data_IF_460408517885
#
_entry.id   IF_460408517885
#
_cell.length_a   1.000
_cell.length_b   1.000
_cell.length_c   1.000
_cell.angle_alpha   90.00
_cell.angle_beta   90.00
_cell.angle_gamma   90.00
#
_symmetry.space_group_name_H-M   'P 1'
#
loop_
_entity.id
_entity.type
_entity.pdbx_description
1 polymer ?
#
# COMPACT_ATOMS: atom_id res chain seq x y z
N UNK A 1 30.75 -19.87 24.05
CA UNK A 1 29.07 -18.95 23.67
C UNK A 1 28.69 -19.23 22.30
N UNK A 2 28.34 -19.50 21.89
CA UNK A 2 28.09 -20.08 20.44
C UNK A 2 26.29 -19.43 20.11
N UNK A 3 26.25 -18.50 18.81
CA UNK A 3 25.28 -17.97 18.47
C UNK A 3 24.08 -18.81 17.89
N UNK A 4 22.76 -18.76 17.92
CA UNK A 4 21.72 -19.81 16.91
C UNK A 4 22.15 -19.04 15.68
N UNK A 5 21.46 -19.42 14.82
CA UNK A 5 21.73 -19.29 13.32
C UNK A 5 20.29 -18.83 13.19
N UNK A 6 19.92 -18.13 11.90
CA UNK A 6 19.33 -17.01 10.88
C UNK A 6 18.56 -18.24 10.74
N UNK A 7 16.83 -17.70 10.51
CA UNK A 7 16.06 -18.86 9.58
C UNK A 7 16.46 -18.79 8.15
N UNK A 8 16.24 -19.73 6.93
CA UNK A 8 16.26 -20.33 6.14
C UNK A 8 15.01 -20.54 5.96
N UNK A 9 13.83 -19.52 5.76
CA UNK A 9 12.66 -19.69 5.01
C UNK A 9 12.56 -18.97 3.85
N UNK A 10 13.19 -18.35 3.29
CA UNK A 10 12.73 -17.56 1.74
C UNK A 10 12.90 -17.91 0.67
N UNK A 11 13.90 -18.71 0.50
CA UNK A 11 14.36 -19.67 -1.00
C UNK A 11 13.94 -20.35 -1.53
N UNK A 12 12.79 -21.52 -0.66
CA UNK A 12 12.08 -22.35 -1.07
C UNK A 12 10.66 -21.81 -1.70
N UNK A 13 9.79 -21.09 -1.38
CA UNK A 13 8.64 -20.76 -2.12
C UNK A 13 9.05 -20.04 -3.97
N UNK A 14 10.31 -19.01 -3.89
CA UNK A 14 10.29 -18.61 -5.23
C UNK A 14 11.36 -20.15 -6.31
N UNK A 15 11.60 -21.11 -5.67
CA UNK A 15 12.43 -22.05 -6.76
C UNK A 15 10.82 -22.74 -6.88
N UNK A 16 10.30 -23.20 -6.39
CA UNK A 16 9.03 -23.86 -6.54
C UNK A 16 7.86 -23.38 -7.62
N UNK A 17 7.83 -22.06 -7.34
CA UNK A 17 6.98 -20.88 -8.54
C UNK A 17 7.79 -21.15 -9.62
N UNK A 18 9.59 -21.14 -9.60
CA UNK A 18 9.86 -21.08 -11.04
C UNK A 18 9.86 -22.91 -11.41
N UNK A 19 10.22 -23.96 -10.53
CA UNK A 19 9.88 -25.32 -11.11
C UNK A 19 8.55 -25.92 -11.99
N UNK A 20 7.08 -25.16 -11.05
CA UNK A 20 6.16 -25.20 -11.67
C UNK A 20 5.94 -24.54 -12.98
N UNK A 21 6.44 -23.43 -13.15
CA UNK A 21 6.55 -22.68 -14.66
C UNK A 21 7.07 -23.52 -15.58
N UNK A 22 8.51 -24.21 -15.58
CA UNK A 22 9.00 -24.97 -16.57
C UNK A 22 8.23 -26.79 -16.17
N UNK A 23 7.63 -27.05 -15.89
CA UNK A 23 6.69 -28.38 -15.16
C UNK A 23 6.21 -28.29 -16.30
N UNK A 24 5.02 -27.28 -16.62
CA UNK A 24 4.02 -26.70 -17.17
C UNK A 24 4.50 -26.27 -18.93
N UNK A 25 5.21 -25.99 -19.21
CA UNK A 25 6.01 -25.61 -20.32
C UNK A 25 6.59 -27.23 -21.12
N UNK A 26 7.05 -28.16 -20.30
CA UNK A 26 7.56 -29.01 -20.37
C UNK A 26 6.27 -30.23 -20.71
N UNK A 27 5.56 -30.33 -20.08
CA UNK A 27 4.14 -31.15 -20.57
C UNK A 27 2.74 -31.20 -21.76
N UNK A 28 3.57 -29.69 -22.43
CA UNK A 28 3.30 -29.40 -23.39
C UNK A 28 3.57 -29.84 -24.66
N UNK A 29 5.08 -29.81 -24.44
CA UNK A 29 6.03 -30.64 -25.65
C UNK A 29 5.50 -32.50 -26.14
N UNK A 30 5.27 -33.05 -24.86
CA UNK A 30 5.19 -34.17 -24.53
C UNK A 30 3.55 -34.56 -25.21
N UNK A 31 2.61 -33.81 -25.18
CA UNK A 31 1.62 -34.08 -25.81
C UNK A 31 1.09 -33.70 -27.14
N UNK A 32 2.18 -32.38 -27.92
CA UNK A 32 2.57 -32.66 -29.33
C UNK A 32 3.20 -33.88 -29.99
N UNK A 33 4.02 -34.01 -29.58
CA UNK A 33 4.47 -35.44 -29.66
C UNK A 33 4.38 -36.76 -29.34
N UNK A 34 3.07 -36.93 -28.60
CA UNK A 34 1.92 -38.11 -28.29
C UNK A 34 1.24 -38.53 -29.65
N UNK A 35 0.78 -37.11 -30.03
CA UNK A 35 0.14 -36.70 -31.20
C UNK A 35 0.39 -36.90 -32.81
N UNK A 36 1.89 -36.68 -32.90
CA UNK A 36 2.53 -36.50 -34.00
C UNK A 36 2.72 -38.48 -33.85
N UNK A 37 2.73 -38.98 -32.92
CA UNK A 37 3.49 -40.32 -33.12
C UNK A 37 1.83 -40.90 -33.41
N UNK A 38 0.99 -40.90 -32.83
CA UNK A 38 -1.00 -41.54 -32.96
C UNK A 38 -0.98 -41.33 -34.14
N UNK A 39 -0.96 -39.73 -34.68
CA UNK A 39 -1.08 -39.11 -36.22
C UNK A 39 -0.36 -40.22 -37.39
N UNK A 40 0.99 -40.21 -37.12
CA UNK A 40 1.43 -41.64 -37.91
C UNK A 40 0.99 -42.76 -37.66
N UNK A 41 0.79 -43.78 -36.92
CA UNK A 41 0.44 -44.79 -36.27
C UNK A 41 -1.31 -45.05 -37.52
N UNK A 42 -2.27 -44.08 -37.03
CA UNK A 42 -3.62 -43.97 -37.64
C UNK A 42 -3.25 -44.34 -39.07
N UNK A 43 -2.65 -43.15 -39.58
CA UNK A 43 -2.14 -42.49 -41.19
C UNK A 43 -1.33 -43.94 -41.67
N UNK A 44 -1.23 -44.70 -41.52
CA UNK A 44 -0.07 -46.14 -41.90
C UNK A 44 -1.34 -46.88 -41.76
N UNK A 45 -2.38 -46.81 -40.90
CA UNK A 45 -3.30 -48.15 -40.79
C UNK A 45 -4.40 -47.92 -41.78
N UNK A 46 -4.37 -46.53 -42.12
CA UNK A 46 -5.69 -46.12 -43.20
C UNK A 46 -5.38 -46.24 -44.44
N UNK A 47 -4.35 -46.01 -44.61
CA UNK A 47 -3.18 -46.22 -46.30
C UNK A 47 -3.54 -47.31 -46.54
N UNK A 48 -3.40 -48.58 -45.52
CA UNK A 48 -3.27 -50.46 -45.95
C UNK A 48 -4.48 -50.58 -45.83
N UNK A 49 -5.54 -49.87 -45.46
CA UNK A 49 -7.20 -50.32 -46.39
C UNK A 49 -7.45 -49.76 -47.35
N UNK A 50 -6.78 -48.89 -48.08
CA UNK A 50 -6.99 -48.23 -49.49
C UNK A 50 -7.75 -47.19 -49.15
N UNK A 51 -7.97 -46.45 -47.85
CA UNK A 51 -9.22 -45.08 -47.83
C UNK A 51 -8.58 -43.98 -48.18
N UNK A 52 -9.35 -43.61 -49.31
CA UNK A 52 -8.94 -41.57 -50.14
C UNK A 52 -8.30 -40.66 -49.08
N UNK A 53 -7.18 -40.54 -49.40
CA UNK A 53 -6.77 -39.53 -48.25
C UNK A 53 -7.48 -38.25 -48.09
N UNK A 54 -8.50 -37.35 -49.09
CA UNK A 54 -9.48 -37.00 -48.80
C UNK A 54 -10.50 -37.70 -47.73
N UNK A 55 -10.62 -38.68 -47.96
CA UNK A 55 -11.84 -39.16 -46.46
C UNK A 55 -10.92 -39.00 -45.62
N UNK A 56 -9.40 -39.25 -45.22
CA UNK A 56 -8.89 -39.63 -43.79
C UNK A 56 -8.43 -38.36 -43.54
N UNK A 57 -8.12 -37.29 -44.06
CA UNK A 57 -8.41 -35.98 -43.60
C UNK A 57 -9.49 -35.11 -43.11
N UNK A 58 -10.81 -35.57 -43.69
CA UNK A 58 -11.82 -35.40 -43.10
C UNK A 58 -12.53 -36.37 -41.37
N UNK A 59 -11.93 -37.36 -41.19
CA UNK A 59 -12.14 -38.16 -39.77
C UNK A 59 -11.07 -37.17 -39.15
N UNK A 60 -9.77 -37.38 -40.02
CA UNK A 60 -9.04 -36.67 -38.33
C UNK A 60 -9.54 -35.15 -37.99
N UNK A 61 -9.99 -34.29 -38.52
CA UNK A 61 -10.56 -33.39 -38.39
C UNK A 61 -11.63 -33.62 -37.27
N UNK A 62 -12.71 -34.01 -37.58
CA UNK A 62 -13.48 -34.43 -36.65
C UNK A 62 -13.12 -35.84 -35.18
N UNK A 63 -12.36 -36.10 -35.10
CA UNK A 63 -12.20 -36.86 -34.52
C UNK A 63 -11.01 -36.41 -33.26
N UNK A 64 -10.20 -35.12 -33.53
CA UNK A 64 -9.34 -34.66 -32.82
C UNK A 64 -9.01 -33.55 -32.82
N UNK A 65 -10.87 -32.33 -33.20
CA UNK A 65 -10.32 -30.97 -32.72
C UNK A 65 -11.28 -30.89 -31.24
N UNK A 66 -10.48 -30.92 -29.85
CA UNK A 66 -10.62 -30.71 -28.69
C UNK A 66 -11.23 -29.55 -28.82
N UNK A 67 -12.93 -29.94 -28.59
CA UNK A 67 -13.42 -28.28 -28.12
C UNK A 67 -13.12 -27.19 -27.42
N UNK A 68 -12.62 -26.24 -28.51
CA UNK A 68 -11.66 -25.42 -28.23
C UNK A 68 -12.47 -24.60 -27.34
N UNK A 69 -13.78 -24.15 -27.25
CA UNK A 69 -14.84 -23.70 -26.51
C UNK A 69 -14.90 -24.08 -25.11
N UNK A 70 -14.78 -25.47 -24.63
CA UNK A 70 -14.26 -26.09 -23.66
C UNK A 70 -13.11 -25.86 -23.00
N UNK A 71 -12.08 -25.75 -23.71
CA UNK A 71 -10.83 -24.70 -23.14
C UNK A 71 -10.63 -23.62 -22.50
N UNK A 72 -11.47 -22.45 -23.53
CA UNK A 72 -11.54 -21.67 -23.09
C UNK A 72 -12.07 -21.29 -22.02
N UNK A 73 -13.25 -21.87 -21.66
CA UNK A 73 -14.53 -21.76 -21.01
C UNK A 73 -13.32 -22.23 -19.65
N UNK A 74 -12.63 -23.35 -19.48
CA UNK A 74 -12.22 -23.62 -18.51
C UNK A 74 -11.00 -22.95 -17.97
N UNK A 75 -10.39 -22.28 -18.91
CA UNK A 75 -9.56 -21.39 -18.43
C UNK A 75 -9.82 -19.63 -18.26
N UNK A 76 -10.93 -19.51 -18.59
CA UNK A 76 -12.20 -18.57 -17.99
C UNK A 76 -12.34 -18.23 -16.46
N UNK A 77 -12.92 -19.77 -16.39
CA UNK A 77 -13.01 -20.07 -15.23
C UNK A 77 -11.91 -20.26 -13.90
N UNK A 78 -10.62 -20.60 -14.45
CA UNK A 78 -9.53 -20.85 -13.31
C UNK A 78 -9.51 -19.34 -12.95
N UNK A 79 -9.26 -18.72 -14.52
CA UNK A 79 -8.91 -16.83 -14.14
C UNK A 79 -10.45 -16.34 -13.02
N UNK A 80 -11.08 -16.45 -13.01
CA UNK A 80 -12.19 -16.03 -12.51
C UNK A 80 -11.65 -16.72 -10.75
N UNK A 81 -11.61 -18.00 -10.91
CA UNK A 81 -11.55 -18.18 -9.28
C UNK A 81 -10.03 -17.38 -8.90
N UNK A 82 -9.32 -17.26 -9.51
CA UNK A 82 -8.16 -16.81 -8.92
C UNK A 82 -8.26 -15.72 -8.61
N UNK A 83 -9.07 -14.59 -9.55
CA UNK A 83 -9.60 -13.38 -9.06
C UNK A 83 -10.24 -13.59 -7.97
N UNK A 84 -11.52 -14.20 -7.41
CA UNK A 84 -12.30 -14.55 -6.32
C UNK A 84 -11.33 -14.90 -5.33
N UNK A 85 -10.30 -15.76 -5.13
CA UNK A 85 -9.64 -16.08 -4.58
C UNK A 85 -8.52 -14.94 -4.12
N UNK A 86 -8.08 -14.13 -4.87
CA UNK A 86 -7.10 -12.98 -4.67
C UNK A 86 -8.33 -11.68 -3.72
N UNK A 87 -9.28 -11.50 -4.59
CA UNK A 87 -10.12 -11.03 -3.34
C UNK A 87 -10.75 -11.24 -2.24
N UNK A 88 -11.04 -12.46 -1.97
CA UNK A 88 -11.17 -13.31 -0.50
C UNK A 88 -9.84 -13.13 0.29
N UNK A 89 -9.04 -13.48 -0.03
CA UNK A 89 -7.45 -12.97 0.72
C UNK A 89 -6.94 -11.40 1.19
N UNK A 90 -7.68 -10.19 -0.11
CA UNK A 90 -7.41 -9.16 0.41
C UNK A 90 -8.37 -8.88 0.95
N UNK A 91 -9.39 -9.18 1.16
CA UNK A 91 -10.84 -8.93 1.88
C UNK A 91 -10.22 -9.29 3.45
N UNK A 92 -9.95 -10.82 3.32
CA UNK A 92 -9.51 -11.62 4.66
C UNK A 92 -8.30 -10.83 5.46
N UNK A 93 -7.73 -10.47 4.50
CA UNK A 93 -5.91 -9.96 4.88
C UNK A 93 -6.56 -8.44 5.46
N UNK A 94 -7.46 -7.70 4.85
CA UNK A 94 -8.31 -6.51 5.50
C UNK A 94 -9.13 -6.41 6.60
N UNK A 95 -9.94 -7.60 6.62
CA UNK A 95 -10.55 -7.88 8.38
C UNK A 95 -9.31 -8.17 9.10
N UNK A 96 -8.60 -8.87 9.05
CA UNK A 96 -7.36 -9.14 9.71
C UNK A 96 -6.55 -7.89 10.24
N UNK A 97 -6.33 -7.33 9.52
CA UNK A 97 -6.35 -5.45 10.03
C UNK A 97 -6.96 -4.83 10.38
N UNK A 98 -8.19 -5.37 10.54
CA UNK A 98 -8.73 -4.30 10.97
C UNK A 98 -9.50 -3.11 10.71
N UNK A 99 -10.56 -2.60 10.21
CA UNK A 99 -10.93 -1.40 9.86
C UNK A 99 -10.32 -0.79 10.63
N UNK A 100 -9.12 0.46 10.32
CA UNK A 100 -8.68 1.39 11.04
C UNK A 100 -9.91 2.01 12.02
N UNK A 101 -9.80 2.06 12.86
CA UNK A 101 -10.59 2.57 14.08
C UNK A 101 -9.77 3.67 14.49
N UNK A 102 -9.64 4.27 13.43
CA UNK A 102 -9.21 5.94 13.18
C UNK A 102 -9.88 7.45 13.44
N UNK A 103 -10.04 7.96 14.33
CA UNK A 103 -11.07 9.24 14.50
C UNK A 103 -9.59 10.26 14.89
N UNK A 104 -9.91 11.27 13.77
CA UNK A 104 -9.75 12.62 14.01
C UNK A 104 -10.57 13.84 14.92
N UNK A 105 -10.36 14.02 16.32
CA UNK A 105 -10.89 15.15 17.35
C UNK A 105 -10.33 16.87 15.86
N UNK A 106 -11.07 17.89 15.56
CA UNK A 106 -10.54 18.57 14.92
C UNK A 106 -11.68 19.37 15.11
N UNK A 107 -11.09 20.92 14.67
CA UNK A 107 -11.79 21.66 14.29
C UNK A 107 -11.06 22.98 12.88
N UNK A 108 -11.43 23.55 11.94
CA UNK A 108 -10.72 24.20 10.86
C UNK A 108 -10.34 25.28 11.48
N UNK A 109 -10.07 25.76 12.53
CA UNK A 109 -9.46 26.76 13.14
C UNK A 109 -8.46 26.41 14.43
N UNK A 110 -8.09 25.18 14.23
CA UNK A 110 -6.80 24.09 14.97
C UNK A 110 -6.35 23.66 14.06
N UNK A 111 -5.21 23.34 14.26
CA UNK A 111 -3.86 22.62 13.95
C UNK A 111 -4.19 20.85 13.38
N UNK A 112 -5.96 20.89 13.29
CA UNK A 112 -6.29 19.69 12.63
C UNK A 112 -6.31 19.68 11.02
N UNK A 113 -6.19 20.26 10.77
CA UNK A 113 -6.21 21.23 8.87
C UNK A 113 -4.59 19.98 8.81
N UNK A 114 -3.90 20.25 8.68
CA UNK A 114 -2.58 19.63 8.58
C UNK A 114 -2.58 17.83 8.67
N UNK A 115 -3.16 17.69 9.85
CA UNK A 115 -3.29 16.01 10.12
C UNK A 115 -4.41 15.33 9.06
N UNK A 116 -5.47 16.20 8.77
CA UNK A 116 -6.28 15.96 7.83
C UNK A 116 -5.87 15.67 6.22
N UNK A 117 -5.09 16.84 6.27
CA UNK A 117 -4.46 17.24 4.70
C UNK A 117 -3.37 15.59 4.82
N UNK A 118 -2.91 15.49 6.09
CA UNK A 118 -1.79 14.38 5.62
C UNK A 118 -2.09 12.99 5.69
N UNK A 119 -3.58 12.52 6.13
CA UNK A 119 -4.44 11.73 5.99
C UNK A 119 -4.95 11.45 4.84
N UNK A 120 -4.90 12.60 3.49
CA UNK A 120 -5.57 12.44 2.31
C UNK A 120 -4.45 12.00 1.57
N UNK A 121 -3.17 12.88 1.78
CA UNK A 121 -2.28 12.41 1.37
C UNK A 121 -1.54 10.77 0.88
N UNK A 122 -1.79 10.28 2.14
CA UNK A 122 -1.51 9.16 2.41
C UNK A 122 -2.92 8.02 1.70
N UNK A 123 -3.96 8.38 1.51
CA UNK A 123 -4.91 7.91 1.05
C UNK A 123 -5.77 7.06 2.31
N UNK A 124 -5.67 7.56 3.41
CA UNK A 124 -6.40 6.75 4.65
C UNK A 124 -7.35 7.68 5.26
N UNK A 125 -8.35 6.77 5.06
CA UNK A 125 -9.57 7.24 5.40
C UNK A 125 -9.81 7.12 7.33
N UNK A 126 -10.25 8.29 7.88
CA UNK A 126 -10.40 8.94 9.33
C UNK A 126 -12.06 9.36 9.44
N UNK A 127 -12.29 8.84 10.96
CA UNK A 127 -13.47 9.36 10.70
C UNK A 127 -13.38 11.27 11.97
N UNK A 128 -13.76 12.11 10.58
CA UNK A 128 -13.61 13.13 11.16
C UNK A 128 -14.66 13.91 12.32
N UNK A 129 -14.28 13.96 13.38
CA UNK A 129 -15.00 14.61 14.86
C UNK A 129 -14.79 15.93 14.88
N UNK A 130 -15.52 17.25 14.14
CA UNK A 130 -15.14 18.34 14.22
C UNK A 130 -15.84 18.57 15.46
N UNK A 131 -15.00 19.38 16.65
CA UNK A 131 -15.81 19.69 17.96
C UNK A 131 -15.84 21.41 17.58
N UNK A 132 -17.01 21.67 18.18
CA UNK A 132 -17.09 23.07 18.30
C UNK A 132 -16.83 23.59 19.79
N UNK A 133 -15.21 24.68 18.79
CA UNK A 133 -15.30 25.55 20.31
C UNK A 133 -15.94 26.68 20.77
N UNK A 134 -17.26 26.89 20.26
CA UNK A 134 -18.14 28.04 20.40
C UNK A 134 -18.75 27.35 22.07
N UNK A 135 -19.57 26.36 21.68
CA UNK A 135 -19.74 24.96 22.09
C UNK A 135 -19.01 24.41 23.88
N UNK A 136 -17.82 24.68 23.07
CA UNK A 136 -16.44 23.82 24.39
C UNK A 136 -16.38 22.87 24.38
N UNK A 137 -17.25 21.95 23.39
CA UNK A 137 -17.25 20.36 22.95
C UNK A 137 -15.24 19.97 23.45
N UNK A 138 -14.57 20.39 23.06
CA UNK A 138 -12.76 20.07 23.22
C UNK A 138 -12.40 20.50 24.87
N UNK A 139 -13.42 20.73 25.38
CA UNK A 139 -13.78 21.01 27.02
C UNK A 139 -14.60 19.41 27.83
N UNK A 140 -15.47 18.75 27.08
CA UNK A 140 -16.17 17.86 27.30
C UNK A 140 -14.89 16.56 28.08
N UNK A 141 -15.95 16.53 29.13
CA UNK A 141 -15.17 15.22 29.55
C UNK A 141 -14.96 14.17 29.13
N UNK A 142 -15.82 13.72 28.04
CA UNK A 142 -15.53 12.64 27.08
C UNK A 142 -13.93 12.98 25.96
N UNK A 143 -13.86 13.80 25.82
CA UNK A 143 -12.91 14.15 24.90
C UNK A 143 -11.52 14.14 25.78
N UNK A 144 -11.89 15.11 26.79
CA UNK A 144 -10.88 15.45 28.06
C UNK A 144 -10.31 13.70 28.15
N UNK A 145 -10.99 12.56 28.31
CA UNK A 145 -10.27 11.49 28.20
C UNK A 145 -9.37 11.13 26.61
N UNK A 146 -9.46 11.76 25.95
CA UNK A 146 -8.48 11.80 24.55
C UNK A 146 -7.25 12.48 24.68
N UNK A 147 -7.83 13.62 25.27
CA UNK A 147 -6.82 15.24 25.30
C UNK A 147 -6.92 15.72 26.50
N UNK A 148 -6.40 15.20 27.92
CA UNK A 148 -6.62 16.27 28.61
C UNK A 148 -6.48 17.78 28.82
N UNK A 149 -5.41 18.45 27.83
CA UNK A 149 -5.46 19.55 27.67
C UNK A 149 -6.78 20.15 27.53
N UNK A 150 -7.79 19.61 26.71
CA UNK A 150 -8.46 20.04 25.81
C UNK A 150 -8.13 20.82 24.80
N UNK A 151 -7.31 19.86 24.01
CA UNK A 151 -6.58 20.99 22.77
C UNK A 151 -6.83 20.38 21.38
N UNK A 152 -6.79 20.52 19.90
CA UNK A 152 -6.97 20.28 19.34
C UNK A 152 -6.25 20.04 18.40
N UNK A 153 -5.31 19.33 17.40
CA UNK A 153 -6.03 18.56 17.14
C UNK A 153 -5.65 17.10 18.47
N UNK A 154 -6.78 16.08 18.00
CA UNK A 154 -5.91 14.79 18.80
C UNK A 154 -7.04 13.24 17.92
N UNK A 155 -5.87 12.43 18.07
CA UNK A 155 -6.46 11.06 16.79
C UNK A 155 -6.68 9.69 18.35
N UNK A 156 -7.48 9.14 17.99
CA UNK A 156 -8.04 7.55 18.51
C UNK A 156 -7.40 6.77 17.47
N UNK A 157 -6.85 5.53 18.00
CA UNK A 157 -6.37 4.82 16.72
C UNK A 157 -7.15 3.13 17.91
N UNK A 158 -8.42 2.67 17.54
CA UNK A 158 -8.71 1.38 18.23
C UNK A 158 -8.62 1.29 19.48
N UNK A 159 -8.80 2.68 20.22
CA UNK A 159 -8.22 3.05 22.10
C UNK A 159 -7.25 3.34 22.19
N UNK A 160 -6.31 3.34 21.34
CA UNK A 160 -4.86 4.47 21.54
C UNK A 160 -5.21 6.00 21.25
N UNK A 161 -5.27 6.59 22.27
CA UNK A 161 -5.33 8.10 22.58
C UNK A 161 -4.18 8.88 22.25
N UNK A 162 -3.67 9.62 21.21
CA UNK A 162 -2.49 10.94 20.87
C UNK A 162 -3.05 11.92 20.88
N UNK A 163 -2.30 12.65 21.37
CA UNK A 163 -2.36 14.67 21.03
C UNK A 163 -1.28 14.87 20.44
N UNK A 164 -0.98 16.29 20.33
CA UNK A 164 -0.03 16.95 19.65
C UNK A 164 0.23 16.73 17.91
N UNK A 165 -0.28 17.76 17.26
CA UNK A 165 -0.14 17.61 15.62
C UNK A 165 0.81 17.09 14.83
N UNK A 166 2.32 17.60 15.53
CA UNK A 166 3.19 16.64 14.96
C UNK A 166 3.59 15.49 15.68
N UNK A 167 3.37 15.30 16.59
CA UNK A 167 3.47 13.71 17.37
C UNK A 167 2.25 12.77 16.29
N UNK A 168 0.69 13.25 15.96
CA UNK A 168 -0.14 12.44 15.30
C UNK A 168 0.67 12.58 13.45
N UNK A 169 1.08 13.64 12.89
CA UNK A 169 1.91 13.67 11.59
C UNK A 169 2.83 12.15 11.53
N UNK A 170 3.67 12.04 13.07
CA UNK A 170 4.64 11.34 12.80
C UNK A 170 4.57 9.90 12.58
N UNK A 171 3.12 9.78 13.76
CA UNK A 171 2.84 8.75 14.11
C UNK A 171 1.95 7.96 12.73
N UNK A 172 1.28 8.62 12.00
CA UNK A 172 0.70 8.53 10.78
C UNK A 172 1.87 8.11 10.09
N UNK A 173 2.75 8.98 9.77
CA UNK A 173 4.06 8.38 8.70
C UNK A 173 4.52 6.96 9.31
N UNK A 174 4.63 6.79 10.57
CA UNK A 174 5.43 5.27 11.19
C UNK A 174 4.06 4.40 10.94
N UNK A 175 2.92 4.50 10.75
CA UNK A 175 1.77 3.61 11.29
C UNK A 175 1.75 3.13 9.53
N UNK A 176 2.17 4.01 8.40
CA UNK A 176 1.66 3.74 7.25
C UNK A 176 3.26 3.90 6.72
N UNK A 177 4.44 2.79 6.69
CA UNK A 177 4.99 3.23 5.93
C UNK A 177 5.36 3.09 4.55
N UNK A 178 4.45 1.87 4.03
CA UNK A 178 4.35 1.75 2.54
C UNK A 178 3.68 3.29 1.79
N UNK A 179 2.94 4.03 2.70
CA UNK A 179 2.52 5.27 2.00
C UNK A 179 3.28 6.48 2.17
N UNK A 180 4.02 6.32 3.31
CA UNK A 180 4.63 7.67 3.51
C UNK A 180 6.22 7.68 3.36
N UNK A 181 6.96 6.12 2.64
CA UNK A 181 8.14 5.84 2.49
C UNK A 181 8.70 6.28 3.55
N UNK A 182 8.74 6.07 5.04
CA UNK A 182 10.06 5.85 6.30
C UNK A 182 9.89 4.55 6.76
N UNK A 183 10.90 4.33 6.68
CA UNK A 183 11.51 2.65 7.08
C UNK A 183 12.66 2.69 8.02
N UNK A 184 13.48 3.57 7.94
CA UNK A 184 14.67 3.51 8.54
C UNK A 184 14.86 5.29 9.72
N UNK A 185 15.72 4.75 10.79
CA UNK A 185 15.75 5.51 11.91
C UNK A 185 16.31 7.32 10.88
N UNK A 186 17.15 7.32 10.00
CA UNK A 186 17.37 8.48 9.67
C UNK A 186 16.26 9.11 9.08
N UNK A 187 15.43 8.02 8.33
CA UNK A 187 14.06 8.59 7.89
C UNK A 187 13.46 9.56 8.93
N UNK A 188 12.67 8.75 10.22
CA UNK A 188 12.22 9.05 11.33
C UNK A 188 13.00 10.26 11.59
N UNK A 189 13.86 10.65 12.13
CA UNK A 189 14.93 11.35 12.53
C UNK A 189 14.85 12.67 11.26
N UNK A 190 14.77 12.89 10.28
CA UNK A 190 14.75 13.83 9.40
C UNK A 190 13.20 14.66 9.14
N UNK A 191 12.21 13.62 9.35
CA UNK A 191 10.47 14.06 9.68
C UNK A 191 10.66 14.42 10.68
N UNK A 192 11.07 14.05 11.80
CA UNK A 192 11.17 14.64 13.39
C UNK A 192 11.85 16.10 13.32
N UNK A 193 12.95 15.91 12.93
CA UNK A 193 13.88 17.09 12.72
C UNK A 193 12.69 18.42 12.08
N UNK A 194 12.17 18.02 10.60
CA UNK A 194 11.19 19.36 10.34
C UNK A 194 9.91 19.27 11.01
N UNK A 195 9.31 18.76 11.34
CA UNK A 195 8.27 18.92 12.73
C UNK A 195 8.38 19.12 13.69
N UNK A 196 9.36 19.28 14.52
CA UNK A 196 9.85 19.91 15.92
C UNK A 196 10.45 21.08 15.19
N UNK A 197 11.36 21.36 14.19
CA UNK A 197 11.72 23.13 13.84
C UNK A 197 10.27 23.90 13.76
N UNK A 198 8.95 22.77 13.18
CA UNK A 198 7.97 23.54 12.05
C UNK A 198 7.16 24.13 13.88
N UNK A 199 7.01 23.16 14.86
CA UNK A 199 6.51 23.47 16.17
C UNK A 199 7.14 24.59 17.28
N UNK A 200 8.33 24.13 17.06
CA UNK A 200 8.97 24.62 18.53
C UNK A 200 9.55 25.84 17.65
N UNK A 201 10.32 26.05 16.31
CA UNK A 201 10.97 27.10 15.98
C UNK A 201 10.42 28.31 14.95
N UNK A 202 9.30 27.91 13.52
CA UNK A 202 8.49 28.56 12.71
C UNK A 202 7.78 29.07 13.35
N UNK A 203 6.81 28.18 14.22
CA UNK A 203 4.88 29.01 15.03
C UNK A 203 6.00 29.73 15.83
N UNK A 204 6.93 29.49 16.67
CA UNK A 204 7.56 30.52 17.86
C UNK A 204 7.90 31.60 16.49
N UNK A 205 8.45 32.06 15.71
CA UNK A 205 8.95 33.00 15.05
C UNK A 205 7.58 34.21 14.50
N UNK A 206 6.86 32.54 14.24
CA UNK A 206 5.51 33.22 13.10
C UNK A 206 4.20 33.43 13.97
N UNK A 207 4.24 33.09 15.06
CA UNK A 207 2.78 33.32 15.55
C UNK A 207 2.76 34.29 17.29
N UNK A 208 4.11 34.04 18.02
CA UNK A 208 4.59 34.85 19.13
C UNK A 208 5.10 36.25 18.60
N UNK A 209 4.20 37.25 18.90
CA UNK A 209 4.36 38.46 18.66
C UNK A 209 5.81 38.98 19.31
N UNK A 210 6.40 38.77 20.20
CA UNK A 210 8.06 38.79 20.73
C UNK A 210 9.08 38.94 20.19
N UNK A 211 8.58 37.35 19.21
CA UNK A 211 9.86 36.75 18.46
C UNK A 211 9.54 37.17 16.88
N UNK A 212 8.43 37.71 16.30
CA UNK A 212 8.11 37.83 14.84
C UNK A 212 8.61 38.75 14.59
N UNK A 213 9.03 39.55 15.23
CA UNK A 213 9.96 41.20 14.05
C UNK A 213 11.50 40.64 14.16
N UNK A 214 11.53 40.10 15.09
CA UNK A 214 13.61 39.82 15.24
C UNK A 214 13.58 38.45 15.06
N UNK A 215 13.05 37.35 14.75
CA UNK A 215 13.21 35.86 14.02
C UNK A 215 12.68 35.38 13.20
N UNK A 216 11.94 35.92 12.48
CA UNK A 216 11.24 35.70 11.68
C UNK A 216 11.26 35.89 10.18
N UNK A 217 12.20 37.18 9.93
CA UNK A 217 13.26 36.92 8.84
C UNK A 217 14.25 36.11 8.33
N UNK A 218 14.87 35.96 9.14
CA UNK A 218 15.97 34.97 9.70
C UNK A 218 15.63 33.74 9.45
N UNK A 219 14.35 33.01 10.23
CA UNK A 219 14.06 31.76 9.45
C UNK A 219 13.11 31.39 8.65
N UNK A 220 12.38 32.37 8.32
CA UNK A 220 11.66 32.45 7.06
C UNK A 220 12.87 32.19 5.80
N UNK A 221 13.89 33.17 6.06
CA UNK A 221 14.73 33.49 4.91
C UNK A 221 16.11 32.76 4.96
N UNK A 222 15.60 31.28 5.82
CA UNK A 222 16.60 30.46 5.66
C UNK A 222 15.92 29.00 5.47
N UNK A 223 14.53 29.11 5.58
CA UNK A 223 13.70 27.90 4.57
C UNK A 223 13.38 28.21 3.52
N UNK A 224 13.22 29.38 3.01
CA UNK A 224 13.66 29.72 1.37
C UNK A 224 14.75 29.32 0.94
N UNK A 225 16.01 29.72 1.00
CA UNK A 225 16.93 29.47 0.56
C UNK A 225 17.32 27.64 0.61
N UNK A 226 16.67 26.94 1.89
CA UNK A 226 16.49 25.66 1.58
C UNK A 226 15.16 25.12 0.59
N UNK A 227 14.17 25.86 0.76
CA UNK A 227 13.34 25.48 -0.57
C UNK A 227 13.62 26.17 -2.08
N UNK A 228 14.35 26.72 -2.06
CA UNK A 228 15.58 27.21 -3.43
C UNK A 228 15.98 25.82 -4.01
N UNK A 229 16.91 25.21 -3.38
CA UNK A 229 17.90 24.09 -3.68
C UNK A 229 17.23 22.60 -3.89
N UNK A 230 15.75 22.46 -3.16
CA UNK A 230 15.21 21.10 -3.64
C UNK A 230 13.30 21.61 -3.42
N UNK A 231 12.94 20.41 -3.96
CA UNK A 231 11.56 20.61 -4.42
C UNK A 231 10.85 20.70 -2.67
N UNK A 232 11.20 19.83 -1.89
CA UNK A 232 10.44 19.32 -0.69
C UNK A 232 11.58 19.02 0.49
N UNK A 233 11.25 19.24 1.86
CA UNK A 233 12.22 19.50 2.76
C UNK A 233 13.17 18.42 2.44
N UNK A 234 12.62 17.07 2.37
CA UNK A 234 13.42 15.83 2.84
C UNK A 234 14.37 15.63 1.43
N UNK A 235 13.42 16.19 0.51
CA UNK A 235 14.29 16.07 -1.01
C UNK A 235 13.29 15.12 -1.94
N UNK A 236 13.25 15.27 -3.33
CA UNK A 236 12.72 13.89 -4.50
C UNK A 236 11.40 14.09 -4.50
N UNK A 237 10.53 13.89 -2.90
CA UNK A 237 9.02 13.60 -2.43
C UNK A 237 8.56 14.27 -1.53
N UNK A 238 7.28 14.93 -1.52
CA UNK A 238 6.38 15.31 -0.44
C UNK A 238 6.32 14.34 0.55
N UNK A 239 6.12 14.57 1.55
CA UNK A 239 6.90 14.30 2.79
C UNK A 239 5.90 14.84 4.00
N UNK A 240 5.73 14.11 5.20
CA UNK A 240 5.70 14.77 6.36
C UNK A 240 5.62 15.93 6.86
N UNK A 241 6.89 16.25 6.54
CA UNK A 241 8.00 17.74 6.61
C UNK A 241 7.48 18.66 6.43
N UNK A 242 6.96 18.39 4.91
CA UNK A 242 6.21 19.78 4.00
C UNK A 242 4.66 19.87 4.78
N UNK A 243 4.03 18.58 4.89
CA UNK A 243 2.95 19.25 5.92
C UNK A 243 3.11 19.95 7.57
N UNK A 244 4.02 19.26 7.91
CA UNK A 244 4.66 19.84 9.28
C UNK A 244 4.98 21.48 8.98
N UNK A 245 5.34 21.84 7.96
CA UNK A 245 5.98 23.15 8.27
C UNK A 245 4.69 23.94 7.61
N UNK A 246 4.28 23.84 6.83
CA UNK A 246 2.45 24.60 6.14
C UNK A 246 3.02 24.84 4.83
#
# INVERSE_FOLDING_TARGET
>A
MTLPAASRAGAGQSAAVAAAGAAVLQSAWWAVGLAAVVGALIGGLLSYFGVPQAAARRLRFRLYAPDMSSLTLAQQQQQQQQQQQQQQQEQQMMDLLGKPDLKLYTNPASRGTIVNWYLQELGVEAQQLDLDFKAKEHKDPEFLKVNPFGKLPALSDGGFNLFESGALLLYLADKYPLKSGIWTPQQRAAAAQWTLFANSTLANSAFVEQFREKSFPDVFGSLDKVLAEREYLEGGKFSVSDVAVG
#
